data_IF_993119200290
#
_entry.id   IF_993119200290
#
_cell.length_a   1.000
_cell.length_b   1.000
_cell.length_c   1.000
_cell.angle_alpha   90.00
_cell.angle_beta   90.00
_cell.angle_gamma   90.00
#
_symmetry.space_group_name_H-M   'P 1'
#
loop_
_entity.id
_entity.type
_entity.pdbx_description
1 polymer ?
#
# COMPACT_ATOMS: atom_id res chain seq x y z
N UNK A 1 -23.78 -58.93 -2.89
CA UNK A 1 -23.30 -57.72 -2.02
C UNK A 1 -23.54 -56.91 -3.36
N UNK A 2 -24.50 -55.65 -2.49
CA UNK A 2 -25.39 -54.70 -4.10
C UNK A 2 -24.68 -53.58 -4.28
N UNK A 3 -23.76 -53.68 -5.78
CA UNK A 3 -22.88 -53.01 -6.42
C UNK A 3 -23.74 -50.98 -6.05
N UNK A 4 -24.82 -50.98 -5.91
CA UNK A 4 -25.50 -50.15 -5.95
C UNK A 4 -25.42 -49.26 -4.56
N UNK A 5 -24.57 -49.76 -3.38
CA UNK A 5 -25.01 -49.28 -2.26
C UNK A 5 -23.37 -48.51 -2.00
N UNK A 6 -22.16 -49.15 -3.41
CA UNK A 6 -20.90 -49.05 -2.61
C UNK A 6 -20.69 -47.48 -3.74
N UNK A 7 -21.82 -47.27 -5.01
CA UNK A 7 -21.56 -46.05 -5.36
C UNK A 7 -21.94 -44.92 -4.72
N UNK A 8 -23.18 -45.30 -3.91
CA UNK A 8 -23.61 -43.77 -3.33
C UNK A 8 -22.99 -43.47 -2.35
N UNK A 9 -22.35 -44.46 -1.25
CA UNK A 9 -20.86 -44.00 -0.44
C UNK A 9 -19.97 -43.28 -1.05
N UNK A 10 -19.12 -43.12 -2.46
CA UNK A 10 -18.34 -42.82 -2.99
C UNK A 10 -18.95 -41.36 -3.65
N UNK A 11 -19.86 -40.82 -3.86
CA UNK A 11 -20.84 -39.52 -4.05
C UNK A 11 -20.69 -38.56 -3.21
N UNK A 12 -21.31 -39.79 -1.41
CA UNK A 12 -21.37 -39.09 -0.23
C UNK A 12 -19.93 -38.16 0.30
N UNK A 13 -18.90 -39.28 -0.13
CA UNK A 13 -17.26 -38.68 0.84
C UNK A 13 -17.05 -37.64 -0.22
N UNK A 14 -17.56 -37.33 -2.01
CA UNK A 14 -16.78 -36.19 -2.31
C UNK A 14 -17.27 -34.79 -2.01
N UNK A 15 -19.13 -34.64 -1.14
CA UNK A 15 -19.87 -33.69 -0.79
C UNK A 15 -19.33 -33.23 0.40
N UNK A 16 -18.46 -34.29 1.18
CA UNK A 16 -18.14 -33.78 2.51
C UNK A 16 -16.23 -33.13 2.71
N UNK A 17 -15.95 -33.82 1.86
CA UNK A 17 -14.88 -33.11 0.99
C UNK A 17 -14.88 -31.42 0.82
N UNK A 18 -16.10 -30.63 2.07
CA UNK A 18 -16.52 -29.39 1.72
C UNK A 18 -15.18 -28.88 1.49
N UNK A 19 -14.87 -27.72 0.76
CA UNK A 19 -14.22 -26.66 0.31
C UNK A 19 -13.68 -25.88 2.00
N UNK A 20 -12.91 -26.42 2.86
CA UNK A 20 -12.60 -25.24 3.17
C UNK A 20 -11.45 -24.14 2.42
N UNK A 21 -11.96 -23.66 1.87
CA UNK A 21 -11.83 -22.09 1.22
C UNK A 21 -11.03 -21.34 2.08
N UNK A 22 -9.83 -21.25 2.30
CA UNK A 22 -8.82 -20.64 2.91
C UNK A 22 -9.19 -19.64 2.73
N UNK A 23 -9.40 -18.61 4.50
CA UNK A 23 -9.19 -17.33 4.72
C UNK A 23 -8.79 -16.88 3.64
N UNK A 24 -9.05 -15.95 2.37
CA UNK A 24 -8.00 -14.97 1.77
C UNK A 24 -7.66 -13.91 2.60
N UNK A 25 -6.10 -13.70 2.57
CA UNK A 25 -5.75 -12.62 2.97
C UNK A 25 -5.95 -11.15 2.58
N UNK A 26 -6.75 -10.44 3.06
CA UNK A 26 -6.65 -8.84 2.60
C UNK A 26 -5.90 -7.99 3.13
N UNK A 27 -5.13 -7.41 2.02
CA UNK A 27 -4.31 -6.24 1.77
C UNK A 27 -5.24 -5.22 1.29
N UNK A 28 -5.43 -3.90 2.19
CA UNK A 28 -5.76 -2.79 1.91
C UNK A 28 -4.63 -1.27 1.85
N UNK A 29 -5.17 -1.14 0.43
CA UNK A 29 -4.02 0.77 0.10
C UNK A 29 -5.05 1.27 0.82
N UNK A 30 -4.29 2.49 1.44
CA UNK A 30 -5.03 3.17 2.17
C UNK A 30 -4.58 4.61 1.40
N UNK A 31 -5.32 4.87 0.37
CA UNK A 31 -5.17 5.73 -0.77
C UNK A 31 -5.80 7.07 -0.16
N UNK A 32 -6.39 6.90 0.76
CA UNK A 32 -6.83 8.84 1.16
C UNK A 32 -6.12 8.97 2.32
N UNK A 33 -5.30 8.39 2.79
CA UNK A 33 -3.78 8.94 4.16
C UNK A 33 -2.75 9.13 2.72
N UNK A 34 -3.00 8.50 1.68
CA UNK A 34 -1.59 8.93 0.86
C UNK A 34 -1.65 10.31 0.08
N UNK A 35 -3.08 10.29 -0.33
CA UNK A 35 -3.59 11.60 -0.87
C UNK A 35 -2.95 12.79 -0.07
N UNK A 36 -3.75 12.72 1.05
CA UNK A 36 -3.45 13.79 2.11
C UNK A 36 -1.94 14.44 2.69
N UNK A 37 -1.63 13.00 3.03
CA UNK A 37 0.65 13.43 2.86
C UNK A 37 1.02 14.33 1.87
N UNK A 38 0.74 13.42 0.36
CA UNK A 38 1.70 14.15 -0.99
C UNK A 38 1.07 15.47 -0.68
N UNK A 39 -0.21 15.81 -0.41
CA UNK A 39 -0.58 17.21 -0.58
C UNK A 39 0.26 17.85 0.33
N UNK A 40 0.22 17.52 1.79
CA UNK A 40 0.81 18.07 3.04
C UNK A 40 2.48 18.22 2.23
N UNK A 41 3.13 17.22 2.14
CA UNK A 41 4.52 17.19 1.60
C UNK A 41 4.71 18.88 0.39
N UNK A 42 3.92 18.48 -0.94
CA UNK A 42 3.93 19.51 -1.59
C UNK A 42 3.21 20.87 -1.00
N UNK A 43 2.26 21.18 -0.65
CA UNK A 43 2.38 22.36 0.41
C UNK A 43 3.68 22.98 1.17
N UNK A 44 4.02 22.09 1.77
CA UNK A 44 5.42 22.08 3.49
C UNK A 44 6.69 22.73 2.13
N UNK A 45 6.55 22.38 1.16
CA UNK A 45 7.78 22.21 0.12
C UNK A 45 7.82 24.02 -0.61
N UNK A 46 6.63 24.32 -1.53
CA UNK A 46 6.01 25.36 -1.48
C UNK A 46 6.34 26.68 -0.54
N UNK A 47 6.19 26.14 0.95
CA UNK A 47 5.76 27.41 2.19
C UNK A 47 7.44 27.23 2.42
N UNK A 48 8.04 26.55 2.42
CA UNK A 48 9.62 26.37 2.62
C UNK A 48 10.55 27.08 1.20
N UNK A 49 10.39 27.14 0.26
CA UNK A 49 10.77 27.59 -0.88
C UNK A 49 10.40 29.41 -0.96
N UNK A 50 9.13 29.33 -0.88
CA UNK A 50 9.01 31.09 -0.60
C UNK A 50 9.20 31.75 0.61
N UNK A 51 9.36 31.10 2.13
CA UNK A 51 10.42 31.39 2.73
C UNK A 51 12.03 32.01 2.74
N UNK A 52 12.15 30.95 1.31
CA UNK A 52 13.95 31.28 1.64
C UNK A 52 14.12 32.41 -0.07
N UNK A 53 12.98 32.71 -0.68
CA UNK A 53 12.86 33.12 -2.23
C UNK A 53 14.06 34.15 -2.10
N UNK A 54 14.26 35.15 -1.22
CA UNK A 54 15.07 36.21 -1.44
C UNK A 54 16.70 35.39 -0.96
N UNK A 55 16.72 34.62 -0.30
CA UNK A 55 18.56 34.07 -0.51
C UNK A 55 18.40 32.99 -1.69
N UNK A 56 17.51 32.33 -1.88
CA UNK A 56 17.78 31.96 -3.13
C UNK A 56 18.41 32.34 -4.39
N UNK A 57 17.14 33.72 -4.62
CA UNK A 57 17.63 35.13 -5.49
C UNK A 57 19.00 35.20 -5.87
N UNK A 58 19.34 35.71 -4.17
CA UNK A 58 20.96 36.16 -4.15
C UNK A 58 22.39 34.61 -4.78
N UNK A 59 21.88 33.40 -3.79
CA UNK A 59 23.02 32.93 -3.75
C UNK A 59 22.55 31.29 -5.36
N UNK A 60 21.44 31.73 -5.59
CA UNK A 60 20.87 30.46 -6.33
C UNK A 60 20.72 29.32 -5.83
N UNK A 61 19.90 28.06 -6.36
CA UNK A 61 19.10 27.15 -5.10
C UNK A 61 20.03 26.17 -5.03
N UNK A 62 20.77 26.35 -5.90
CA UNK A 62 22.46 24.99 -5.65
C UNK A 62 23.19 25.47 -4.22
N UNK A 63 22.85 26.81 -3.73
CA UNK A 63 23.95 27.06 -2.90
C UNK A 63 23.24 27.33 -1.17
N UNK A 64 21.76 27.10 -1.58
CA UNK A 64 20.77 27.01 -0.18
C UNK A 64 20.42 25.82 0.19
N UNK A 65 20.93 25.14 0.97
CA UNK A 65 20.58 24.00 1.87
C UNK A 65 19.63 23.25 1.41
N UNK A 66 18.40 22.65 1.80
CA UNK A 66 17.42 21.92 1.23
C UNK A 66 16.78 22.49 0.09
N UNK A 67 17.08 23.14 -0.70
CA UNK A 67 16.65 24.03 -1.70
C UNK A 67 16.61 23.04 -3.04
N UNK A 68 17.55 21.98 -3.53
CA UNK A 68 17.46 21.44 -4.67
C UNK A 68 16.43 20.49 -4.53
N UNK A 69 16.47 19.67 -2.93
CA UNK A 69 15.15 18.77 -2.70
C UNK A 69 13.98 19.10 -2.73
N UNK A 70 13.74 20.44 -1.87
CA UNK A 70 12.28 21.13 -2.09
C UNK A 70 12.02 21.71 -3.40
N UNK A 71 12.98 22.07 -4.32
CA UNK A 71 12.31 22.59 -5.83
C UNK A 71 12.19 21.33 -6.93
N UNK A 72 12.51 20.17 -6.29
CA UNK A 72 12.37 18.94 -7.14
C UNK A 72 11.22 18.52 -6.65
N UNK A 73 10.48 18.38 -5.42
CA UNK A 73 9.23 18.21 -4.64
C UNK A 73 8.21 19.53 -5.89
N UNK A 74 8.52 20.83 -5.75
CA UNK A 74 7.69 21.64 -5.86
C UNK A 74 7.40 21.87 -7.18
N UNK A 75 8.34 21.44 -7.85
CA UNK A 75 8.29 20.86 -9.49
C UNK A 75 7.36 19.96 -10.02
N UNK A 76 7.65 18.55 -9.23
CA UNK A 76 6.72 17.62 -9.17
C UNK A 76 5.39 17.55 -9.55
N UNK A 77 5.13 19.01 -7.75
CA UNK A 77 3.36 19.17 -7.57
C UNK A 77 3.29 19.88 -8.55
N UNK A 78 3.91 20.76 -9.10
CA UNK A 78 3.68 21.67 -10.54
C UNK A 78 2.12 21.90 -11.13
N UNK A 79 2.51 20.11 -11.26
CA UNK A 79 1.50 19.99 -12.51
C UNK A 79 0.43 19.15 -11.86
N UNK A 80 0.54 18.44 -10.62
CA UNK A 80 -0.42 17.38 -10.39
C UNK A 80 -0.08 18.47 -8.74
N UNK A 81 -1.22 18.91 -8.14
CA UNK A 81 -1.33 18.43 -6.53
C UNK A 81 -1.14 17.50 -6.09
N UNK A 82 -0.97 16.35 -6.04
CA UNK A 82 -0.66 15.29 -5.35
C UNK A 82 0.60 14.41 -5.88
N UNK A 83 0.99 15.28 -7.02
CA UNK A 83 3.00 15.10 -7.00
C UNK A 83 2.93 14.06 -7.90
N UNK A 84 1.99 13.21 -8.50
CA UNK A 84 1.81 12.19 -9.24
C UNK A 84 1.52 10.46 -8.22
N UNK A 85 0.50 10.67 -6.96
CA UNK A 85 0.58 9.68 -6.21
C UNK A 85 -0.85 8.73 -6.75
N UNK A 86 -1.57 9.17 -7.45
CA UNK A 86 -2.45 7.99 -8.30
C UNK A 86 -1.37 7.12 -9.36
N UNK A 87 -0.65 7.71 -10.29
CA UNK A 87 -0.06 7.06 -10.63
C UNK A 87 1.07 5.91 -10.45
N UNK A 88 1.03 6.47 -9.56
CA UNK A 88 2.45 5.59 -7.98
C UNK A 88 1.55 4.14 -7.46
N UNK A 89 0.30 4.52 -6.70
CA UNK A 89 -0.40 3.62 -6.72
C UNK A 89 -1.28 2.97 -7.45
N UNK A 90 -1.36 2.87 -8.68
CA UNK A 90 -1.98 2.59 -10.00
C UNK A 90 -0.52 1.42 -10.32
N UNK A 91 0.73 1.86 -10.28
CA UNK A 91 1.70 1.01 -10.22
C UNK A 91 1.75 0.17 -9.26
N UNK A 92 2.12 0.71 -8.09
CA UNK A 92 2.12 -0.30 -7.08
C UNK A 92 0.85 -1.20 -7.04
N UNK A 93 -0.78 -1.01 -7.52
CA UNK A 93 -1.75 -2.25 -7.77
C UNK A 93 -0.94 -3.20 -8.40
N UNK A 94 -0.45 -2.62 -9.91
CA UNK A 94 0.29 -3.73 -10.77
C UNK A 94 1.18 -4.47 -10.09
N UNK A 95 2.23 -4.00 -9.39
CA UNK A 95 3.25 -4.86 -8.98
C UNK A 95 2.90 -6.19 -8.00
N UNK A 96 1.60 -5.37 -7.07
CA UNK A 96 1.03 -6.30 -6.20
C UNK A 96 -0.02 -7.89 -6.86
N UNK A 97 -0.24 -7.34 -8.05
CA UNK A 97 -0.85 -8.19 -9.43
C UNK A 97 -0.61 -8.85 -9.62
N UNK A 98 0.72 -8.64 -10.10
CA UNK A 98 1.73 -9.34 -10.89
C UNK A 98 2.79 -10.17 -10.17
N UNK A 99 2.90 -10.30 -8.81
CA UNK A 99 4.08 -11.04 -7.71
C UNK A 99 3.50 -12.24 -7.63
N UNK A 100 4.05 -12.76 -7.86
CA UNK A 100 3.75 -14.81 -7.24
C UNK A 100 3.77 -14.79 -6.15
N UNK A 101 4.26 -14.44 -4.96
CA UNK A 101 4.17 -13.88 -3.61
C UNK A 101 2.71 -13.62 -3.10
N UNK A 102 2.12 -12.73 -3.68
CA UNK A 102 0.63 -11.95 -3.36
C UNK A 102 -0.30 -12.95 -4.12
N UNK A 103 -0.39 -14.51 -4.39
CA UNK A 103 -1.05 -14.99 -5.38
C UNK A 103 -2.71 -15.22 -4.69
N UNK A 104 -2.08 -15.13 -3.16
CA UNK A 104 -3.14 -15.79 -2.14
C UNK A 104 -3.69 -14.42 -1.42
N UNK A 105 -3.31 -13.17 -1.67
CA UNK A 105 -4.01 -11.65 -1.63
C UNK A 105 -4.57 -11.54 -2.34
N UNK A 106 -6.08 -10.62 -1.41
CA UNK A 106 -7.35 -10.16 -2.01
C UNK A 106 -6.59 -8.77 -1.88
N UNK A 107 -6.17 -7.38 -2.32
CA UNK A 107 -6.30 -6.48 -2.62
C UNK A 107 -6.84 -5.76 -2.90
N UNK A 108 -6.94 -4.39 -2.14
CA UNK A 108 -8.33 -3.68 -1.97
C UNK A 108 -7.31 -2.02 -2.41
N UNK A 109 -7.83 -1.39 -2.80
CA UNK A 109 -7.63 0.09 -3.09
C UNK A 109 -8.90 0.54 -2.31
N UNK A 110 -8.24 1.55 -1.71
CA UNK A 110 -9.40 2.35 -0.46
C UNK A 110 -9.41 4.17 -0.73
N UNK A 111 -10.29 4.57 -1.54
CA UNK A 111 -10.44 6.21 -1.15
C UNK A 111 -11.26 6.47 -0.08
N UNK A 112 -11.16 7.53 0.29
CA UNK A 112 -11.49 8.37 1.29
C UNK A 112 -12.91 7.58 2.11
N UNK A 113 -13.67 7.53 3.52
CA UNK A 113 -14.97 7.19 3.54
C UNK A 113 -15.88 8.25 3.88
N UNK A 114 -16.70 8.16 2.58
CA UNK A 114 -17.63 9.41 2.48
C UNK A 114 -19.47 8.62 2.50
N UNK A 115 -19.65 7.65 2.02
CA UNK A 115 -20.63 6.31 1.98
C UNK A 115 -20.15 5.03 2.68
N UNK A 116 -20.24 4.89 3.83
CA UNK A 116 -20.33 3.84 4.53
C UNK A 116 -18.66 2.68 4.51
N UNK A 117 -18.08 2.38 5.51
CA UNK A 117 -17.29 1.75 5.96
C UNK A 117 -17.18 0.99 4.46
N UNK A 118 -16.71 0.49 3.94
CA UNK A 118 -16.49 -0.90 2.87
C UNK A 118 -17.00 -2.21 4.47
N UNK A 119 -17.61 -2.98 4.16
CA UNK A 119 -17.45 -4.37 5.15
C UNK A 119 -16.03 -5.06 5.07
N UNK A 120 -14.91 -4.74 3.94
CA UNK A 120 -13.82 -5.39 4.08
C UNK A 120 -13.16 -4.89 5.10
N UNK A 121 -13.35 -3.21 5.44
CA UNK A 121 -12.74 -2.95 6.68
C UNK A 121 -12.48 -3.12 7.97
N UNK A 122 -14.40 -3.88 7.82
CA UNK A 122 -14.80 -4.60 9.39
C UNK A 122 -14.19 -5.74 9.32
N UNK A 123 -13.52 -6.34 8.33
CA UNK A 123 -12.71 -7.74 8.83
C UNK A 123 -11.21 -7.72 9.06
N UNK A 124 -10.57 -8.89 9.20
CA UNK A 124 -9.19 -8.66 9.98
C UNK A 124 -8.34 -8.56 8.18
N UNK A 125 -8.06 -7.40 8.17
CA UNK A 125 -7.00 -6.64 6.80
C UNK A 125 -5.34 -6.73 7.42
N UNK A 126 -4.70 -6.42 6.34
CA UNK A 126 -3.81 -5.62 6.57
C UNK A 126 -3.94 -3.99 5.94
N UNK A 127 -3.26 -3.12 6.78
CA UNK A 127 -3.66 -1.57 5.73
C UNK A 127 -2.24 -1.17 5.59
N UNK A 128 -2.03 -1.00 4.08
CA UNK A 128 -0.73 -0.25 3.83
C UNK A 128 -0.99 1.28 3.52
N UNK A 129 -0.34 1.79 3.81
CA UNK A 129 -0.56 3.43 3.40
C UNK A 129 1.43 4.05 2.79
N UNK A 130 1.37 4.92 2.04
CA UNK A 130 2.93 5.03 1.37
C UNK A 130 2.55 6.53 1.56
N UNK A 131 3.45 6.87 2.40
CA UNK A 131 4.31 8.49 2.78
C UNK A 131 4.89 8.76 1.56
N UNK A 132 4.10 9.41 0.45
CA UNK A 132 4.42 9.50 -0.79
C UNK A 132 5.13 10.58 -0.97
N UNK A 133 6.61 10.88 -1.40
CA UNK A 133 7.28 12.34 -1.46
C UNK A 133 7.19 12.37 -3.10
N UNK A 134 7.09 13.58 -3.95
CA UNK A 134 6.80 13.63 -4.98
C UNK A 134 8.54 14.12 -5.74
N UNK A 135 8.38 13.34 -6.81
CA UNK A 135 9.86 13.07 -7.11
C UNK A 135 10.67 11.97 -6.98
N UNK A 136 10.14 11.44 -6.01
CA UNK A 136 11.29 10.11 -5.81
C UNK A 136 10.66 8.82 -5.79
N UNK A 137 11.60 8.32 -6.48
CA UNK A 137 11.69 6.63 -6.81
C UNK A 137 11.33 5.46 -5.83
N UNK A 138 11.84 5.76 -4.55
CA UNK A 138 12.06 4.90 -3.54
C UNK A 138 10.72 6.02 -2.47
N UNK A 139 9.88 5.14 -2.15
CA UNK A 139 8.82 5.51 -1.19
C UNK A 139 9.20 5.06 0.24
N UNK A 140 8.68 6.19 1.23
CA UNK A 140 8.54 5.21 2.87
C UNK A 140 6.98 4.64 3.11
N UNK A 141 6.80 3.45 3.34
CA UNK A 141 5.62 2.85 3.62
C UNK A 141 5.63 2.23 4.50
N UNK A 142 4.36 2.46 5.03
CA UNK A 142 3.71 1.71 6.68
C UNK A 142 2.87 0.74 6.55
N UNK A 143 2.52 -0.26 6.99
CA UNK A 143 1.46 -1.62 7.68
C UNK A 143 1.23 -1.59 8.77
N UNK A 144 -0.22 -1.50 8.97
CA UNK A 144 -1.01 -2.03 10.31
C UNK A 144 -1.62 -3.29 9.93
N UNK A 145 -1.39 -4.66 10.32
CA UNK A 145 -1.86 -5.31 10.75
C UNK A 145 -2.61 -6.15 11.82
N UNK A 146 -3.79 -6.55 11.76
CA UNK A 146 -4.67 -7.29 12.37
C UNK A 146 -5.18 -6.96 13.63
N UNK A 147 -5.92 -7.30 14.59
CA UNK A 147 -6.51 -6.65 15.50
C UNK A 147 -5.77 -6.49 16.65
N UNK A 148 -4.74 -6.67 16.70
CA UNK A 148 -3.12 -6.66 17.48
C UNK A 148 -2.63 -5.21 17.29
N UNK A 149 -2.76 -4.68 15.76
CA UNK A 149 -1.84 -4.00 15.54
C UNK A 149 -0.43 -3.98 15.28
N UNK A 150 -0.29 -4.92 14.51
CA UNK A 150 1.72 -4.80 14.27
C UNK A 150 1.42 -3.92 13.10
N UNK A 151 2.83 -3.22 13.60
CA UNK A 151 3.12 -2.17 12.96
C UNK A 151 4.63 -2.60 11.77
N UNK A 152 4.88 -2.22 10.67
CA UNK A 152 5.39 -2.40 9.77
C UNK A 152 6.04 -1.45 9.32
N UNK A 153 7.09 -1.39 8.74
CA UNK A 153 7.60 0.34 7.94
C UNK A 153 8.87 -0.27 7.15
N UNK A 154 8.79 0.52 6.37
CA UNK A 154 9.96 0.09 5.27
C UNK A 154 9.99 1.33 3.71
N UNK A 155 11.07 1.20 3.43
CA UNK A 155 11.63 2.01 2.18
C UNK A 155 11.80 1.17 0.96
N UNK A 156 11.53 1.43 -0.39
CA UNK A 156 11.37 1.11 -1.45
C UNK A 156 10.84 1.48 -2.58
N UNK A 157 11.18 0.65 -4.01
CA UNK A 157 10.54 1.08 -5.06
C UNK A 157 9.30 0.37 -5.35
N UNK A 158 8.24 0.81 -6.19
CA UNK A 158 6.68 0.10 -6.37
C UNK A 158 6.77 -1.61 -5.54
N UNK A 159 7.70 -2.73 -6.69
CA UNK A 159 7.97 -3.86 -6.97
C UNK A 159 9.23 -4.16 -5.52
N UNK A 160 9.72 -3.37 -4.79
CA UNK A 160 10.35 -3.78 -3.56
C UNK A 160 9.71 -3.66 -2.35
N UNK A 161 8.43 -2.94 -2.58
CA UNK A 161 7.77 -2.89 -1.64
C UNK A 161 6.36 -4.27 -1.93
N UNK A 162 5.96 -4.65 -2.78
CA UNK A 162 4.96 -5.86 -2.99
C UNK A 162 5.98 -6.99 -2.69
N UNK A 163 7.01 -7.56 -3.15
CA UNK A 163 7.87 -7.64 -2.62
C UNK A 163 8.05 -7.97 -1.37
N UNK A 164 7.97 -6.87 -0.84
CA UNK A 164 7.89 -7.46 1.02
C UNK A 164 6.69 -7.15 1.66
N UNK A 165 5.71 -6.70 1.40
CA UNK A 165 4.87 -6.71 1.60
C UNK A 165 4.22 -8.10 1.68
N UNK A 166 3.70 -8.89 0.50
CA UNK A 166 2.85 -10.02 0.38
C UNK A 166 3.17 -10.91 1.43
N UNK A 167 4.79 -11.56 1.89
CA UNK A 167 4.90 -12.17 2.12
C UNK A 167 4.60 -12.33 3.61
N UNK A 168 4.60 -10.89 4.13
CA UNK A 168 4.36 -10.48 5.74
C UNK A 168 2.71 -10.65 5.43
N UNK A 169 1.69 -10.05 4.53
CA UNK A 169 0.35 -10.28 4.66
C UNK A 169 0.18 -11.92 4.48
N UNK A 170 0.44 -12.32 3.79
CA UNK A 170 0.28 -13.86 3.71
C UNK A 170 1.07 -14.56 5.01
N UNK A 171 1.25 -14.26 5.91
CA UNK A 171 1.62 -14.93 7.17
C UNK A 171 3.44 -15.80 7.01
N UNK A 172 4.09 -15.20 5.69
CA UNK A 172 5.07 -15.98 5.29
C UNK A 172 6.27 -15.43 6.18
N UNK A 173 6.18 -15.85 7.84
CA UNK A 173 7.11 -14.94 8.57
C UNK A 173 7.34 -15.97 9.77
N UNK A 174 7.95 -15.81 10.91
CA UNK A 174 7.76 -16.22 12.11
C UNK A 174 6.87 -15.19 13.13
N UNK A 175 6.10 -16.33 13.45
CA UNK A 175 5.25 -15.72 14.83
C UNK A 175 6.12 -15.35 15.58
N UNK A 176 5.96 -13.93 15.75
CA UNK A 176 6.41 -13.30 17.04
C UNK A 176 5.30 -13.81 18.55
N UNK A 177 5.73 -14.14 18.90
CA UNK A 177 4.68 -14.62 20.59
C UNK A 177 6.12 -13.79 21.38
N UNK A 178 4.90 -12.82 22.24
CA UNK A 178 5.47 -12.38 23.83
C UNK A 178 4.93 -12.89 24.43
#
# INVERSE_FOLDING_TARGET
MNKHHVFLLIILCCILASCNTAKEDTLIIDGWWDVDYAKGVCESAKRQLDARKDIIKQLGCANVGSCPELSKIADACLLDETGGIRDYENNLMTEFASNLNCKSIHVIYFTRPGVGVNKEWEQDHSSLSINFTPGDLSQRWQMVSGPKMSYTQGVGTQKEIADKVCPIVAGAGAKLSN
#
